data_IF_725938584101
#
_entry.id   IF_725938584101
#
_cell.length_a   1.000
_cell.length_b   1.000
_cell.length_c   1.000
_cell.angle_alpha   90.00
_cell.angle_beta   90.00
_cell.angle_gamma   90.00
#
_symmetry.space_group_name_H-M   'P 1'
#
loop_
_entity.id
_entity.type
_entity.pdbx_description
1 polymer ?
#
# COMPACT_ATOMS: atom_id res chain seq x y z
N UNK A 1 -15.42 31.67 -31.08
CA UNK A 1 -14.67 30.95 -30.60
C UNK A 1 -14.81 29.84 -29.97
N UNK A 2 -14.33 28.79 -30.09
CA UNK A 2 -14.13 27.23 -29.60
C UNK A 2 -13.61 27.64 -27.69
N UNK A 3 -14.89 27.05 -27.55
CA UNK A 3 -14.03 27.09 -26.04
C UNK A 3 -12.95 25.98 -25.76
N UNK A 4 -12.14 26.98 -25.27
CA UNK A 4 -10.76 25.84 -25.03
C UNK A 4 -10.73 24.40 -23.96
N UNK A 5 -10.82 23.14 -24.66
CA UNK A 5 -11.18 22.47 -23.74
C UNK A 5 -10.49 22.23 -22.69
N UNK A 6 -10.80 21.98 -21.58
CA UNK A 6 -10.06 21.86 -20.44
C UNK A 6 -9.19 20.53 -20.83
N UNK A 7 -7.61 20.56 -20.51
CA UNK A 7 -6.95 18.99 -20.20
C UNK A 7 -7.32 18.71 -19.14
N UNK A 8 -7.30 16.45 -19.95
CA UNK A 8 -7.57 16.03 -18.73
C UNK A 8 -6.44 15.48 -18.16
N UNK A 9 -5.84 15.05 -17.21
CA UNK A 9 -4.64 14.36 -16.81
C UNK A 9 -5.70 13.14 -15.88
N UNK A 10 -5.48 12.28 -16.67
CA UNK A 10 -5.47 10.62 -16.01
C UNK A 10 -4.45 9.85 -15.46
N UNK A 11 -5.13 9.38 -14.02
CA UNK A 11 -4.33 8.48 -12.81
C UNK A 11 -4.46 7.39 -12.72
N UNK A 12 -3.82 6.51 -13.13
CA UNK A 12 -4.33 5.05 -12.48
C UNK A 12 -3.98 4.59 -11.05
N UNK A 13 -4.81 4.43 -10.34
CA UNK A 13 -5.08 4.43 -9.16
C UNK A 13 -5.20 2.93 -8.62
N UNK A 14 -5.11 2.18 -7.49
CA UNK A 14 -5.83 1.20 -7.02
C UNK A 14 -7.30 1.77 -6.64
N UNK A 15 -8.35 0.62 -6.32
CA UNK A 15 -9.88 1.11 -6.33
C UNK A 15 -9.57 1.40 -4.49
N UNK A 16 -9.48 1.05 -3.40
CA UNK A 16 -9.53 1.66 -2.51
C UNK A 16 -8.47 3.24 -2.20
N UNK A 17 -7.95 3.94 -3.33
CA UNK A 17 -7.89 4.63 -3.44
C UNK A 17 -8.70 5.76 -4.40
N UNK A 18 -9.44 5.20 -5.20
CA UNK A 18 -10.39 6.11 -5.49
C UNK A 18 -11.48 5.77 -5.18
N UNK A 19 -11.94 5.24 -4.39
CA UNK A 19 -13.44 5.09 -3.37
C UNK A 19 -13.84 6.81 -2.95
N UNK A 20 -14.91 6.54 -2.63
CA UNK A 20 -15.79 7.56 -2.34
C UNK A 20 -14.98 8.12 -0.62
N UNK A 21 -14.34 6.73 -0.11
CA UNK A 21 -13.55 6.99 1.27
C UNK A 21 -12.69 6.49 1.19
N UNK A 22 -11.79 7.07 0.50
CA UNK A 22 -10.28 7.00 -0.18
C UNK A 22 -9.58 8.61 -0.56
N UNK A 23 -8.71 8.58 -0.59
CA UNK A 23 -7.74 10.10 -0.62
C UNK A 23 -8.33 10.56 -2.21
N UNK A 24 -8.36 9.72 -2.99
CA UNK A 24 -8.87 10.58 -4.16
C UNK A 24 -9.65 11.29 -4.84
N UNK A 25 -10.92 11.60 -4.30
CA UNK A 25 -11.99 12.62 -4.21
C UNK A 25 -11.62 14.20 -3.57
N UNK A 26 -10.49 13.75 -2.32
CA UNK A 26 -10.44 15.01 -2.12
C UNK A 26 -8.64 15.62 -2.58
N UNK A 27 -7.99 14.27 -3.30
CA UNK A 27 -6.94 14.98 -4.04
C UNK A 27 -7.39 15.50 -5.32
N UNK A 28 -8.26 14.88 -5.84
CA UNK A 28 -8.77 15.86 -7.11
C UNK A 28 -9.04 17.28 -6.95
N UNK A 29 -10.37 17.45 -6.28
CA UNK A 29 -10.89 18.33 -6.09
C UNK A 29 -9.28 19.76 -5.67
N UNK A 30 -8.45 18.99 -4.54
CA UNK A 30 -7.53 19.87 -4.51
C UNK A 30 -6.51 20.28 -4.91
N UNK A 31 -6.06 19.04 -6.54
CA UNK A 31 -5.33 19.43 -7.36
C UNK A 31 -5.75 20.40 -8.34
N UNK A 32 -6.76 20.50 -8.40
CA UNK A 32 -8.51 21.08 -9.78
C UNK A 32 -8.25 22.52 -9.26
N UNK A 33 -8.15 22.45 -7.96
CA UNK A 33 -8.42 24.25 -7.79
C UNK A 33 -7.03 24.87 -8.33
N UNK A 34 -5.91 24.40 -8.75
CA UNK A 34 -4.59 24.84 -8.98
C UNK A 34 -3.95 24.53 -10.73
N UNK A 35 -4.55 23.63 -10.88
CA UNK A 35 -4.34 22.90 -12.40
C UNK A 35 -4.96 23.67 -13.48
N UNK A 36 -5.85 24.27 -13.75
CA UNK A 36 -7.03 24.28 -14.48
C UNK A 36 -6.65 23.82 -15.80
N UNK A 37 -7.19 21.58 -15.16
CA UNK A 37 -7.62 20.87 -15.71
C UNK A 37 -8.48 20.33 -15.16
N UNK A 38 -8.70 19.07 -15.66
CA UNK A 38 -9.77 18.19 -15.14
C UNK A 38 -9.05 16.53 -14.87
N UNK A 39 -8.61 16.45 -13.71
CA UNK A 39 -7.95 15.15 -12.78
C UNK A 39 -9.09 13.97 -12.86
N UNK A 40 -8.77 12.72 -13.67
CA UNK A 40 -9.24 11.33 -13.53
C UNK A 40 -8.76 10.18 -13.27
N UNK A 41 -8.99 9.55 -11.89
CA UNK A 41 -8.88 9.28 -11.49
C UNK A 41 -9.40 7.30 -12.37
N UNK A 42 -8.96 6.40 -12.75
CA UNK A 42 -8.95 4.99 -13.29
C UNK A 42 -8.88 4.36 -12.87
N UNK A 43 -9.67 3.57 -11.89
CA UNK A 43 -9.42 2.23 -10.63
C UNK A 43 -8.99 1.20 -11.60
N UNK A 44 -8.17 0.55 -10.60
CA UNK A 44 -8.05 -1.24 -10.69
C UNK A 44 -6.49 -1.75 -11.05
N UNK A 45 -6.21 -2.92 -11.19
CA UNK A 45 -4.79 -3.46 -10.62
C UNK A 45 -3.94 -2.96 -11.21
N UNK A 46 -3.14 -2.39 -11.30
CA UNK A 46 -1.65 -1.19 -11.69
C UNK A 46 -1.16 -2.29 -12.71
N UNK A 47 -0.12 -2.79 -11.88
CA UNK A 47 0.91 -3.58 -12.71
C UNK A 47 0.48 -4.70 -13.83
N UNK A 48 -0.63 -5.26 -13.82
CA UNK A 48 -1.05 -6.44 -14.89
C UNK A 48 -1.56 -5.59 -15.73
N UNK A 49 -2.18 -4.32 -15.76
CA UNK A 49 -2.75 -3.58 -16.67
C UNK A 49 -1.82 -2.89 -17.38
N UNK A 50 -0.87 -2.29 -16.86
CA UNK A 50 0.14 -1.85 -17.00
C UNK A 50 1.02 -3.03 -18.28
N UNK A 51 1.44 -3.83 -17.68
CA UNK A 51 1.88 -5.09 -18.89
C UNK A 51 0.67 -5.13 -20.13
N UNK A 52 -0.10 -5.22 -19.52
CA UNK A 52 -1.63 -5.38 -21.14
C UNK A 52 -0.98 -4.52 -22.12
N UNK A 53 -1.04 -3.49 -21.35
CA UNK A 53 -1.03 -1.94 -22.08
C UNK A 53 0.31 -1.26 -22.69
N UNK A 54 1.14 -1.83 -22.36
CA UNK A 54 2.44 -1.26 -22.29
C UNK A 54 2.69 0.08 -22.91
N UNK A 55 3.04 -0.16 -23.89
CA UNK A 55 3.74 1.22 -24.63
C UNK A 55 1.91 2.52 -24.82
N UNK A 56 1.69 1.77 -24.91
CA UNK A 56 0.06 2.38 -25.28
C UNK A 56 -1.10 3.08 -24.34
N UNK A 57 -0.56 2.32 -23.01
CA UNK A 57 -1.55 3.05 -21.74
C UNK A 57 -1.81 4.40 -21.90
N UNK A 58 -3.10 4.55 -21.37
CA UNK A 58 -3.95 6.06 -21.28
C UNK A 58 -3.42 7.04 -20.07
N UNK A 59 -2.44 6.25 -19.23
CA UNK A 59 -2.34 6.48 -17.93
C UNK A 59 -1.23 7.62 -18.32
N UNK A 60 -1.76 8.98 -17.57
CA UNK A 60 -0.18 10.34 -17.40
C UNK A 60 0.38 10.19 -15.86
N UNK A 61 -0.22 9.17 -14.90
CA UNK A 61 0.59 8.82 -13.84
C UNK A 61 0.06 7.97 -13.21
N UNK A 62 0.83 6.95 -12.58
CA UNK A 62 0.39 5.54 -11.68
C UNK A 62 0.47 5.79 -10.29
N UNK A 63 -0.03 5.88 -9.52
CA UNK A 63 -0.44 5.76 -8.42
C UNK A 63 -0.61 4.96 -7.50
N UNK A 64 0.24 4.11 -6.28
CA UNK A 64 0.13 3.04 -5.75
C UNK A 64 0.47 2.12 -6.15
N UNK A 65 1.69 2.12 -6.86
CA UNK A 65 3.00 0.83 -7.29
C UNK A 65 3.41 0.82 -6.07
N UNK A 66 4.16 -0.32 -5.85
CA UNK A 66 4.89 -0.62 -4.12
C UNK A 66 6.04 -0.78 -4.47
N UNK A 67 7.20 -0.74 -3.25
CA UNK A 67 8.89 -1.51 -3.56
C UNK A 67 9.00 -2.37 -4.64
N UNK A 68 8.06 -3.69 -4.03
CA UNK A 68 7.82 -5.04 -4.18
C UNK A 68 8.08 -5.28 -5.71
N UNK A 69 7.38 -4.66 -6.78
CA UNK A 69 7.16 -4.32 -7.92
C UNK A 69 7.57 -3.53 -8.64
N UNK A 70 8.36 -2.71 -8.38
CA UNK A 70 8.85 -1.21 -8.63
C UNK A 70 10.31 -2.12 -10.12
N UNK A 71 10.83 -3.42 -9.83
CA UNK A 71 11.69 -4.30 -11.06
C UNK A 71 11.26 -4.05 -11.97
N UNK A 72 9.61 -5.19 -11.94
CA UNK A 72 8.92 -4.94 -12.83
C UNK A 72 8.42 -4.25 -13.83
N UNK A 73 7.87 -2.92 -13.12
CA UNK A 73 7.58 -1.87 -13.24
C UNK A 73 8.36 -1.14 -14.29
N UNK A 74 9.40 -1.32 -13.87
CA UNK A 74 10.92 -0.42 -14.37
C UNK A 74 11.06 -1.16 -16.18
N UNK A 75 11.26 -2.42 -16.06
CA UNK A 75 11.73 -3.25 -16.95
C UNK A 75 10.71 -3.04 -18.39
N UNK A 76 8.84 -2.31 -17.78
CA UNK A 76 8.38 -1.76 -18.70
C UNK A 76 9.23 -0.87 -19.42
N UNK A 77 9.69 -0.45 -19.37
CA UNK A 77 10.49 1.23 -20.03
C UNK A 77 9.18 1.60 -20.66
N UNK A 78 8.38 2.09 -19.76
CA UNK A 78 6.96 3.45 -19.77
C UNK A 78 7.13 4.37 -18.72
N UNK A 79 7.84 4.48 -17.91
CA UNK A 79 7.82 5.15 -16.97
C UNK A 79 8.97 6.12 -17.06
N UNK A 80 8.86 7.62 -17.19
CA UNK A 80 10.03 8.29 -16.97
C UNK A 80 10.45 8.94 -15.48
N UNK A 81 11.75 9.81 -15.49
CA UNK A 81 12.49 10.34 -14.10
C UNK A 81 11.25 11.90 -13.70
N UNK A 82 11.19 11.38 -12.49
CA UNK A 82 10.38 12.72 -11.94
C UNK A 82 10.76 13.77 -11.59
N UNK A 83 12.16 13.69 -11.96
CA UNK A 83 12.89 15.27 -11.62
C UNK A 83 12.68 15.86 -10.34
N UNK A 84 12.20 15.37 -9.12
CA UNK A 84 11.75 16.21 -8.21
C UNK A 84 13.02 16.27 -6.96
N UNK A 85 12.78 16.96 -6.43
CA UNK A 85 13.50 17.41 -5.09
C UNK A 85 13.19 16.60 -3.91
N UNK A 86 14.22 15.31 -3.49
CA UNK A 86 13.63 14.21 -2.75
C UNK A 86 13.72 14.45 -0.98
N UNK A 87 14.47 15.90 -0.65
CA UNK A 87 15.00 16.72 0.63
C UNK A 87 13.65 16.97 1.55
N UNK A 88 12.54 17.07 0.67
CA UNK A 88 11.19 16.94 1.21
C UNK A 88 11.03 15.72 2.20
N UNK A 89 11.42 14.81 1.78
CA UNK A 89 10.80 12.88 1.85
C UNK A 89 11.04 13.05 3.47
N UNK A 90 10.27 12.47 4.48
CA UNK A 90 11.01 12.22 5.50
C UNK A 90 10.35 10.61 5.97
N UNK A 91 11.06 9.55 5.20
CA UNK A 91 11.03 8.61 5.31
C UNK A 91 11.99 7.62 6.49
N UNK A 92 11.25 6.29 6.67
CA UNK A 92 12.31 5.55 7.91
C UNK A 92 13.54 4.73 7.17
N UNK A 93 13.69 5.04 5.59
CA UNK A 93 14.90 5.38 5.10
C UNK A 93 15.43 6.21 3.95
N UNK A 94 16.41 6.36 3.39
CA UNK A 94 17.16 7.06 2.58
C UNK A 94 16.43 6.30 1.03
N UNK A 95 16.04 7.47 0.26
CA UNK A 95 15.11 7.24 -0.87
C UNK A 95 16.15 8.20 -1.99
N UNK A 96 16.69 7.55 -3.29
CA UNK A 96 17.24 8.03 -4.35
C UNK A 96 16.87 7.54 -6.00
N UNK A 97 15.68 7.11 -5.64
CA UNK A 97 14.79 6.62 -7.18
C UNK A 97 14.45 7.34 -7.65
N UNK A 98 15.05 7.93 -8.99
CA UNK A 98 14.55 8.72 -10.34
C UNK A 98 13.08 8.40 -10.56
N UNK A 99 12.83 7.38 -10.28
CA UNK A 99 11.12 7.41 -11.44
C UNK A 99 9.99 7.04 -10.26
N UNK A 100 9.97 6.52 -8.96
CA UNK A 100 9.27 5.91 -8.87
C UNK A 100 9.69 6.89 -7.11
N UNK A 101 8.37 7.95 -6.90
CA UNK A 101 8.51 9.06 -6.05
C UNK A 101 7.42 8.32 -4.69
N UNK A 102 7.84 7.96 -3.35
CA UNK A 102 6.74 7.93 -2.81
C UNK A 102 6.06 8.63 -2.44
N UNK A 103 4.74 8.59 -1.88
CA UNK A 103 3.62 9.02 -0.96
C UNK A 103 3.14 9.33 -0.15
N UNK A 104 3.11 7.56 0.44
CA UNK A 104 3.02 7.41 1.94
C UNK A 104 3.73 6.57 1.81
N UNK A 105 3.76 5.99 3.85
CA UNK A 105 4.37 4.70 4.17
C UNK A 105 3.48 4.21 5.50
N UNK A 106 3.35 2.86 5.17
CA UNK A 106 3.31 2.53 7.05
C UNK A 106 4.41 1.03 6.56
N UNK A 107 3.85 0.08 7.73
CA UNK A 107 4.59 -1.25 7.84
C UNK A 107 3.36 -2.44 7.91
N UNK A 108 3.30 -3.52 7.19
CA UNK A 108 2.76 -4.48 7.10
C UNK A 108 2.35 -5.22 8.32
N UNK A 109 0.99 -5.39 8.61
CA UNK A 109 0.91 -6.05 10.03
C UNK A 109 -0.67 -6.77 9.89
N UNK A 110 -0.78 -7.23 10.75
CA UNK A 110 -1.84 -7.83 11.03
C UNK A 110 -2.92 -7.28 11.84
N UNK A 111 -4.11 -6.85 11.85
CA UNK A 111 -4.65 -5.94 12.91
C UNK A 111 -5.64 -6.90 12.84
N UNK A 112 -6.01 -6.38 14.65
CA UNK A 112 -6.83 -7.86 15.25
C UNK A 112 -8.16 -6.94 16.49
N UNK A 113 -9.25 -7.55 16.09
CA UNK A 113 -10.24 -7.09 17.33
C UNK A 113 -9.78 -7.38 18.70
N UNK A 114 -9.48 -7.09 19.31
CA UNK A 114 -8.73 -7.58 21.28
C UNK A 114 -10.35 -7.92 21.95
N UNK A 115 -11.12 -7.62 21.28
CA UNK A 115 -12.60 -8.28 22.00
C UNK A 115 -12.71 -9.26 21.81
N UNK A 116 -12.19 -10.15 20.49
CA UNK A 116 -11.76 -11.62 20.28
C UNK A 116 -10.83 -12.31 20.57
N UNK A 117 -9.04 -11.24 20.67
CA UNK A 117 -8.59 -11.79 20.99
C UNK A 117 -7.40 -11.04 21.31
N UNK A 118 -5.89 -11.17 21.90
CA UNK A 118 -4.82 -10.60 22.17
C UNK A 118 -3.98 -10.42 20.78
N UNK A 119 -3.99 -9.79 20.16
CA UNK A 119 -2.43 -9.46 18.91
C UNK A 119 -1.77 -10.43 19.32
N UNK A 120 -1.25 -11.10 18.57
CA UNK A 120 0.18 -11.65 19.00
C UNK A 120 1.77 -10.84 18.50
N UNK A 121 2.34 -11.34 19.23
CA UNK A 121 3.59 -10.38 19.17
C UNK A 121 4.60 -11.07 18.47
N UNK A 122 4.59 -12.29 17.55
CA UNK A 122 5.67 -12.70 16.88
C UNK A 122 4.83 -13.74 15.94
N UNK A 123 5.41 -14.27 14.84
CA UNK A 123 5.19 -15.37 13.56
C UNK A 123 4.45 -16.33 14.51
N UNK A 124 5.28 -16.54 15.46
CA UNK A 124 5.02 -17.86 16.08
C UNK A 124 3.99 -17.80 17.05
N UNK A 125 3.72 -17.11 18.00
CA UNK A 125 2.18 -16.30 18.67
C UNK A 125 1.18 -16.32 17.41
N UNK A 126 1.32 -15.99 16.51
CA UNK A 126 0.21 -16.24 15.29
C UNK A 126 -0.25 -17.46 14.83
N UNK A 127 0.49 -18.39 14.95
CA UNK A 127 0.54 -19.90 14.71
C UNK A 127 -0.18 -20.71 15.74
N UNK A 128 0.09 -20.22 17.18
CA UNK A 128 -0.52 -20.89 18.26
C UNK A 128 -2.02 -19.75 18.75
N UNK A 129 -2.07 -18.93 17.81
CA UNK A 129 -3.81 -18.56 18.17
C UNK A 129 -4.56 -19.48 18.42
N UNK A 130 -5.79 -19.44 18.95
CA UNK A 130 -6.80 -20.91 19.39
C UNK A 130 -7.66 -20.78 18.07
N UNK A 131 -8.35 -22.15 17.79
CA UNK A 131 -8.45 -22.70 16.76
C UNK A 131 -9.21 -21.79 15.83
N UNK A 132 -10.11 -21.29 16.76
CA UNK A 132 -11.39 -20.96 16.28
C UNK A 132 -11.07 -18.90 16.23
N UNK A 133 -9.63 -19.12 16.19
CA UNK A 133 -9.37 -17.59 16.02
C UNK A 133 -9.05 -17.55 14.46
N UNK A 134 -9.57 -16.44 13.54
CA UNK A 134 -9.30 -16.75 12.17
C UNK A 134 -8.91 -15.28 11.57
N UNK A 135 -7.64 -15.44 10.68
CA UNK A 135 -7.52 -13.86 9.74
C UNK A 135 -8.24 -14.24 8.58
N UNK A 136 -7.80 -12.71 8.04
CA UNK A 136 -8.18 -12.86 6.55
C UNK A 136 -6.99 -12.15 6.08
N UNK A 137 -6.35 -13.07 4.74
CA UNK A 137 -5.36 -12.32 4.16
C UNK A 137 -5.67 -11.96 2.50
N UNK A 138 -4.47 -11.45 1.84
CA UNK A 138 -4.95 -11.02 0.62
C UNK A 138 -4.05 -11.64 -0.35
N UNK A 139 -4.35 -12.32 -1.51
CA UNK A 139 -3.56 -13.05 -2.72
C UNK A 139 -2.75 -12.16 -3.19
N UNK A 140 -1.35 -12.43 -2.66
CA UNK A 140 -0.06 -11.94 -3.26
C UNK A 140 -0.38 -11.61 -4.98
N UNK A 141 -0.97 -12.47 -5.76
CA UNK A 141 -1.29 -12.20 -7.34
C UNK A 141 -1.91 -11.56 -7.70
N UNK A 142 -3.01 -10.51 -6.78
CA UNK A 142 -3.58 -9.40 -7.46
C UNK A 142 -3.67 -8.37 -6.23
N UNK A 143 -2.58 -8.60 -5.10
CA UNK A 143 -3.08 -7.48 -4.14
C UNK A 143 -1.09 -7.74 -3.83
N UNK A 144 -1.04 -6.38 -3.90
CA UNK A 144 0.57 -5.53 -3.16
C UNK A 144 0.72 -5.87 -1.67
N UNK A 145 -0.45 -5.64 -0.72
CA UNK A 145 -0.61 -6.20 0.38
C UNK A 145 -0.19 -7.50 0.93
N UNK A 146 -0.96 -8.82 -0.12
CA UNK A 146 -0.76 -9.24 -0.40
C UNK A 146 0.61 -10.40 -0.40
N UNK A 147 1.04 -9.55 -1.31
CA UNK A 147 2.86 -9.83 -1.96
C UNK A 147 3.71 -9.34 -0.52
N UNK A 148 3.56 -8.06 -0.05
CA UNK A 148 4.08 -7.79 1.01
C UNK A 148 4.49 -8.79 2.19
N UNK A 149 2.95 -9.32 2.52
CA UNK A 149 3.31 -10.44 3.43
C UNK A 149 4.13 -11.92 3.52
N UNK A 150 3.63 -12.21 2.00
CA UNK A 150 4.41 -13.38 1.30
C UNK A 150 6.14 -12.55 1.44
N UNK A 151 6.26 -11.84 1.25
CA UNK A 151 8.13 -11.32 1.00
C UNK A 151 8.06 -11.05 2.85
N UNK A 152 7.50 -10.69 3.55
CA UNK A 152 7.56 -10.99 4.73
C UNK A 152 7.78 -12.36 5.33
N UNK A 153 7.40 -13.13 4.93
CA UNK A 153 6.99 -14.38 5.87
C UNK A 153 8.60 -15.01 5.06
N UNK A 154 8.78 -14.56 3.69
CA UNK A 154 9.73 -15.09 2.91
C UNK A 154 11.25 -14.60 3.86
N UNK A 155 11.34 -13.78 3.86
CA UNK A 155 12.40 -12.41 4.74
C UNK A 155 12.90 -13.33 6.06
N UNK A 156 11.92 -13.30 6.78
CA UNK A 156 11.72 -14.36 8.14
C UNK A 156 12.26 -15.73 8.21
N UNK A 157 11.68 -16.32 7.34
CA UNK A 157 11.75 -18.25 7.24
C UNK A 157 12.50 -18.64 6.26
N UNK A 158 12.87 -17.66 4.99
CA UNK A 158 13.99 -18.00 4.27
C UNK A 158 13.31 -19.62 3.87
N UNK A 159 14.32 -20.39 3.64
CA UNK A 159 13.43 -22.01 2.94
C UNK A 159 12.25 -22.25 3.08
N UNK A 160 12.49 -22.03 4.88
CA UNK A 160 11.26 -22.75 5.71
C UNK A 160 9.96 -21.79 5.93
N UNK A 161 9.79 -21.13 4.53
CA UNK A 161 8.73 -20.56 4.98
C UNK A 161 8.03 -21.06 3.89
N UNK A 162 7.77 -22.04 3.27
CA UNK A 162 6.86 -22.92 3.20
C UNK A 162 6.21 -23.81 3.95
N UNK A 163 7.20 -24.28 5.19
CA UNK A 163 6.65 -24.81 6.37
C UNK A 163 5.47 -24.12 7.17
N UNK A 164 6.20 -22.65 7.63
CA UNK A 164 5.53 -21.63 8.24
C UNK A 164 3.71 -21.78 7.47
N UNK A 165 3.86 -21.32 6.19
CA UNK A 165 2.64 -21.36 5.33
C UNK A 165 1.78 -22.65 6.14
N UNK A 166 2.24 -23.86 5.97
CA UNK A 166 1.39 -24.73 6.15
C UNK A 166 1.00 -24.98 7.80
N UNK A 167 1.55 -24.36 8.38
CA UNK A 167 0.93 -24.23 9.80
C UNK A 167 0.08 -23.38 10.16
N UNK A 168 0.47 -22.06 9.34
CA UNK A 168 -0.48 -20.85 9.27
C UNK A 168 -2.32 -21.21 8.18
N UNK A 169 -2.12 -21.94 7.54
CA UNK A 169 -2.97 -22.34 6.54
C UNK A 169 -4.16 -22.37 7.01
N UNK A 170 -4.46 -23.95 8.73
CA UNK A 170 -5.96 -23.81 9.44
C UNK A 170 -6.09 -22.48 9.95
N UNK A 171 -5.09 -21.15 10.45
CA UNK A 171 -6.20 -19.89 10.52
C UNK A 171 -6.48 -19.17 9.77
N UNK A 172 -6.33 -19.34 8.54
CA UNK A 172 -6.70 -18.17 7.50
C UNK A 172 -8.28 -18.83 7.31
N UNK A 173 -9.06 -17.69 7.46
CA UNK A 173 -10.29 -18.23 7.26
C UNK A 173 -10.97 -18.13 5.25
N UNK A 174 -10.19 -17.43 4.83
CA UNK A 174 -10.06 -16.82 3.52
C UNK A 174 -9.13 -15.82 2.93
N UNK A 175 -8.90 -16.12 1.14
CA UNK A 175 -7.83 -15.40 0.65
C UNK A 175 -8.84 -14.50 -0.21
N UNK A 176 -8.74 -12.94 0.20
CA UNK A 176 -9.69 -12.11 -0.89
C UNK A 176 -9.19 -12.32 -1.75
N UNK A 177 -9.45 -11.37 -3.05
CA UNK A 177 -8.73 -10.79 -3.98
C UNK A 177 -7.61 -9.15 -3.83
N UNK A 178 -8.38 -8.66 -2.69
CA UNK A 178 -7.76 -6.99 -2.57
C UNK A 178 -7.97 -7.38 -1.10
N UNK A 179 -7.57 -5.72 -0.61
CA UNK A 179 -7.44 -5.47 0.60
C UNK A 179 -9.16 -4.92 1.36
N UNK A 180 -9.91 -4.12 0.20
CA UNK A 180 -11.20 -3.58 0.60
C UNK A 180 -12.12 -4.94 1.29
N UNK A 181 -12.22 -5.96 0.20
CA UNK A 181 -12.77 -7.11 0.57
C UNK A 181 -12.27 -7.61 1.89
N UNK A 182 -10.92 -7.50 2.36
CA UNK A 182 -10.18 -8.48 2.97
C UNK A 182 -10.68 -7.74 4.57
N UNK A 183 -10.62 -6.25 4.57
CA UNK A 183 -11.28 -5.59 5.92
C UNK A 183 -12.22 -4.96 5.91
N UNK A 184 -13.09 -5.22 4.79
CA UNK A 184 -14.74 -5.81 5.19
C UNK A 184 -15.11 -6.67 6.25
N UNK A 185 -14.61 -8.19 5.21
CA UNK A 185 -15.07 -9.29 6.52
C UNK A 185 -14.74 -8.78 7.61
N UNK A 186 -12.91 -8.06 7.91
CA UNK A 186 -12.74 -8.01 9.70
C UNK A 186 -14.04 -7.46 10.24
N UNK A 187 -14.14 -6.16 9.42
CA UNK A 187 -15.40 -5.27 10.26
C UNK A 187 -16.50 -5.46 10.06
N UNK A 188 -16.92 -6.54 9.36
CA UNK A 188 -18.37 -7.24 9.57
C UNK A 188 -18.30 -8.77 10.88
N UNK A 189 -16.86 -8.65 11.56
CA UNK A 189 -17.12 -9.50 12.41
C UNK A 189 -16.73 -10.68 12.12
N UNK A 190 -16.54 -11.18 10.41
CA UNK A 190 -16.51 -12.77 9.81
C UNK A 190 -15.17 -13.36 10.99
N UNK A 191 -14.09 -12.56 10.89
CA UNK A 191 -12.87 -12.32 11.34
C UNK A 191 -12.19 -12.30 12.64
N UNK A 192 -11.28 -12.55 13.52
CA UNK A 192 -10.88 -12.14 14.38
C UNK A 192 -9.35 -11.30 14.10
N UNK A 193 -8.74 -11.25 12.71
CA UNK A 193 -7.63 -10.34 12.66
C UNK A 193 -7.76 -10.50 10.92
N UNK A 194 -7.32 -9.57 10.32
CA UNK A 194 -6.98 -9.44 9.23
C UNK A 194 -5.35 -8.74 8.70
N UNK A 195 -5.05 -8.97 7.79
CA UNK A 195 -3.44 -8.56 7.10
C UNK A 195 -3.58 -6.80 6.63
N UNK A 196 -3.25 -6.03 6.79
CA UNK A 196 -3.31 -4.94 6.94
C UNK A 196 -2.19 -3.89 7.14
N UNK A 197 -2.40 -2.73 7.92
CA UNK A 197 -1.01 -2.05 8.30
C UNK A 197 -1.13 -1.57 9.71
N UNK A 198 0.26 -1.34 10.32
CA UNK A 198 0.34 -0.63 11.46
C UNK A 198 0.03 0.51 11.79
N UNK A 199 -0.57 1.10 10.88
CA UNK A 199 -1.79 2.87 11.11
C UNK A 199 -2.96 2.95 10.97
N UNK A 200 -3.60 1.21 10.69
CA UNK A 200 -5.24 1.04 9.93
C UNK A 200 -5.72 1.33 11.52
N UNK A 201 -5.35 0.82 12.72
CA UNK A 201 -6.27 1.23 13.89
C UNK A 201 -6.79 2.93 13.76
N UNK A 202 -5.69 3.45 13.57
CA UNK A 202 -6.10 5.01 13.16
C UNK A 202 -7.61 5.70 12.87
N UNK A 203 -8.04 4.87 11.86
CA UNK A 203 -9.12 4.77 11.37
C UNK A 203 -10.59 4.60 12.22
N UNK A 204 -9.96 3.41 13.17
CA UNK A 204 -11.20 2.89 13.59
C UNK A 204 -11.42 3.69 15.02
N UNK A 205 -9.58 4.71 15.62
CA UNK A 205 -10.08 5.42 17.17
C UNK A 205 -10.39 6.67 16.34
N UNK A 206 -10.20 7.68 15.44
CA UNK A 206 -10.81 8.92 15.29
C UNK A 206 -11.89 8.81 14.15
N UNK A 207 -12.82 7.56 13.89
CA UNK A 207 -13.77 7.75 13.19
C UNK A 207 -15.25 7.12 14.15
N UNK A 208 -14.52 6.02 14.96
CA UNK A 208 -15.30 4.81 14.91
C UNK A 208 -15.84 5.03 16.92
N UNK A 209 -14.25 6.03 16.91
CA UNK A 209 -14.26 5.70 18.26
C UNK A 209 -13.86 4.71 19.17
N UNK A 210 -13.34 3.58 18.89
CA UNK A 210 -13.30 2.19 18.71
C UNK A 210 -11.72 2.28 18.78
N UNK A 211 -11.16 1.47 20.30
CA UNK A 211 -9.82 1.82 20.45
C UNK A 211 -9.90 -0.07 20.69
N UNK A 212 -10.80 -1.05 20.08
CA UNK A 212 -10.57 -2.00 20.21
C UNK A 212 -9.88 -2.33 19.01
N UNK A 213 -9.79 -2.20 17.99
CA UNK A 213 -8.91 -2.86 16.79
C UNK A 213 -7.37 -2.26 16.94
N UNK A 214 -6.43 -3.25 16.73
CA UNK A 214 -4.82 -3.23 17.44
C UNK A 214 -4.11 -3.84 16.37
N UNK A 215 -3.00 -3.14 16.07
CA UNK A 215 -2.25 -3.74 15.02
C UNK A 215 -1.29 -4.63 15.97
N UNK A 216 -0.92 -5.72 15.20
CA UNK A 216 -0.01 -6.98 15.71
C UNK A 216 1.33 -6.19 15.98
N UNK A 217 2.16 -6.17 17.10
CA UNK A 217 3.48 -5.90 16.79
C UNK A 217 4.61 -6.86 16.65
N UNK A 218 5.25 -7.13 15.68
CA UNK A 218 6.12 -8.29 15.90
C UNK A 218 7.32 -8.06 16.24
N UNK A 219 7.86 -9.11 17.08
CA UNK A 219 9.72 -8.87 17.68
C UNK A 219 10.41 -9.23 16.57
N UNK A 220 10.29 -9.95 15.60
CA UNK A 220 11.25 -10.20 14.12
C UNK A 220 11.33 -8.93 13.38
N UNK A 221 10.72 -8.11 13.83
CA UNK A 221 10.40 -6.92 12.38
C UNK A 221 9.26 -6.63 11.89
N UNK A 222 9.27 -5.87 10.64
CA UNK A 222 8.22 -5.66 10.26
C UNK A 222 8.49 -5.24 8.69
N UNK A 223 7.90 -5.76 7.38
CA UNK A 223 8.07 -5.04 6.23
C UNK A 223 7.47 -3.92 6.25
N UNK A 224 8.39 -2.62 5.58
CA UNK A 224 7.73 -1.80 5.67
C UNK A 224 7.14 -1.47 3.77
N UNK A 225 6.08 -0.92 4.01
CA UNK A 225 5.07 -0.59 3.26
C UNK A 225 4.95 0.77 1.99
N UNK A 226 5.89 1.06 0.96
CA UNK A 226 5.70 2.31 0.54
C UNK A 226 4.66 2.26 -0.44
N UNK A 227 3.97 2.98 -0.73
CA UNK A 227 2.88 3.40 -1.94
C UNK A 227 3.70 4.62 -2.75
N UNK A 228 3.65 4.49 -4.20
CA UNK A 228 4.79 5.26 -5.09
C UNK A 228 4.06 5.78 -6.36
N UNK A 229 4.39 7.08 -6.72
CA UNK A 229 3.55 7.22 -7.65
C UNK A 229 5.02 7.37 -8.98
N UNK A 230 4.44 7.40 -10.27
CA UNK A 230 5.18 7.35 -11.39
C UNK A 230 4.77 7.74 -12.86
N UNK A 231 5.61 8.90 -13.00
CA UNK A 231 5.08 9.36 -14.61
C UNK A 231 5.23 8.17 -15.76
N UNK A 232 4.46 8.29 -16.51
CA UNK A 232 4.27 7.86 -17.75
C UNK A 232 4.71 8.64 -18.84
N UNK A 233 6.03 7.82 -19.46
CA UNK A 233 6.81 8.11 -20.45
C UNK A 233 5.87 9.15 -21.78
N UNK A 234 5.10 8.16 -22.26
CA UNK A 234 4.37 8.50 -23.36
C UNK A 234 3.10 9.69 -23.47
N UNK A 235 2.97 10.10 -21.78
CA UNK A 235 2.12 11.21 -21.41
C UNK A 235 2.24 12.68 -22.53
N UNK A 236 0.98 12.73 -22.88
CA UNK A 236 0.91 13.57 -24.04
C UNK A 236 0.38 15.12 -22.56
N UNK A 237 0.16 15.20 -21.43
CA UNK A 237 0.03 15.77 -20.85
C UNK A 237 1.08 16.06 -19.31
N UNK A 238 2.46 16.16 -19.98
CA UNK A 238 3.94 16.12 -19.72
C UNK A 238 4.00 17.63 -18.27
N UNK A 239 3.60 18.17 -18.71
CA UNK A 239 3.42 19.77 -17.76
C UNK A 239 2.72 19.47 -16.62
N UNK A 240 1.11 18.98 -16.81
CA UNK A 240 0.30 18.56 -16.16
C UNK A 240 1.02 17.34 -15.06
N UNK A 241 1.20 16.17 -15.82
CA UNK A 241 1.64 15.25 -15.17
C UNK A 241 3.14 15.52 -14.12
N UNK A 242 3.94 16.56 -14.62
CA UNK A 242 5.24 17.26 -13.34
C UNK A 242 4.54 18.18 -12.79
N UNK A 243 3.65 18.50 -12.38
CA UNK A 243 2.48 19.66 -11.93
C UNK A 243 2.01 18.80 -10.49
N UNK A 244 1.40 17.30 -11.48
CA UNK A 244 0.56 16.40 -10.48
C UNK A 244 1.76 15.85 -9.52
N UNK A 245 3.48 15.60 -9.72
CA UNK A 245 4.77 14.94 -9.26
C UNK A 245 4.97 15.87 -8.00
N UNK A 246 5.00 17.37 -8.56
CA UNK A 246 5.23 18.52 -7.18
C UNK A 246 4.14 18.49 -6.25
N UNK A 247 2.97 18.37 -6.85
CA UNK A 247 1.42 18.22 -5.96
C UNK A 247 1.91 17.45 -4.92
N UNK A 248 2.37 15.80 -5.35
CA UNK A 248 2.43 15.32 -4.29
C UNK A 248 3.92 15.54 -3.05
N UNK A 249 4.44 16.27 -2.98
CA UNK A 249 5.47 16.44 -2.37
C UNK A 249 4.86 17.90 -1.92
N UNK A 250 3.85 18.18 -2.13
CA UNK A 250 3.00 19.69 -1.45
C UNK A 250 2.26 19.53 0.01
N UNK A 251 2.27 20.67 0.89
CA UNK A 251 1.81 20.30 2.14
C UNK A 251 0.17 19.99 1.79
N UNK A 252 -0.73 20.33 0.96
CA UNK A 252 -1.45 20.24 0.79
C UNK A 252 -2.05 18.68 0.29
N UNK A 253 -1.59 17.89 -0.69
CA UNK A 253 -1.14 16.69 -0.64
C UNK A 253 -1.18 15.92 0.55
N UNK A 254 0.37 16.01 0.98
CA UNK A 254 0.76 15.08 2.23
C UNK A 254 -0.16 15.66 3.36
N UNK A 255 -1.14 16.82 4.12
CA UNK A 255 -1.42 16.62 4.92
C UNK A 255 -2.99 16.00 4.60
N UNK A 256 -3.44 15.38 3.53
CA UNK A 256 -4.28 14.66 3.33
C UNK A 256 -4.22 13.46 4.12
N UNK A 257 -2.94 13.07 3.51
CA UNK A 257 -3.11 11.08 3.40
C UNK A 257 -3.04 10.82 5.06
N UNK A 258 -2.82 11.64 6.10
CA UNK A 258 -2.89 10.29 7.67
C UNK A 258 -4.63 10.54 7.76
N UNK A 259 -5.54 11.16 7.10
CA UNK A 259 -6.81 10.90 7.18
C UNK A 259 -7.85 10.74 6.61
N UNK A 260 -7.86 10.35 5.19
CA UNK A 260 -8.04 9.60 4.19
C UNK A 260 -7.58 8.15 3.79
N UNK A 261 -6.30 8.38 3.60
CA UNK A 261 -5.37 6.99 3.40
C UNK A 261 -4.71 6.48 4.69
N UNK A 262 -4.93 6.69 5.89
CA UNK A 262 -4.81 6.34 6.91
C UNK A 262 -3.18 5.45 6.92
N UNK A 263 -2.37 6.23 6.36
CA UNK A 263 -0.96 6.13 6.20
C UNK A 263 0.07 7.09 6.72
N UNK A 264 1.45 7.22 7.14
CA UNK A 264 2.22 8.12 7.19
C UNK A 264 2.52 9.32 6.11
N UNK A 265 2.39 9.94 6.11
CA UNK A 265 3.02 11.01 4.81
C UNK A 265 4.79 10.51 4.99
N UNK A 266 4.66 10.90 3.18
CA UNK A 266 5.80 10.69 2.86
C UNK A 266 7.07 12.24 3.03
N UNK A 267 6.28 12.91 2.63
CA UNK A 267 7.11 14.34 3.00
C UNK A 267 6.71 14.96 3.88
N UNK A 268 7.13 15.88 4.44
CA UNK A 268 6.46 17.00 5.22
C UNK A 268 5.71 17.76 4.98
N UNK A 269 4.74 17.96 6.40
CA UNK A 269 3.35 18.61 6.39
C UNK A 269 3.76 19.70 6.72
N UNK A 270 2.49 20.21 5.87
CA UNK A 270 2.33 22.01 7.12
C UNK A 270 2.13 21.76 8.61
N UNK A 271 0.68 20.75 8.89
CA UNK A 271 0.54 21.33 10.15
C UNK A 271 1.35 19.84 10.79
N UNK A 272 0.90 19.73 11.78
CA UNK A 272 1.49 18.25 12.82
C UNK A 272 0.38 17.14 12.57
N UNK A 273 1.02 15.96 12.70
CA UNK A 273 -0.19 14.61 12.21
C UNK A 273 -0.92 14.26 13.52
N UNK A 274 -2.26 13.92 12.89
CA UNK A 274 -3.02 13.60 14.05
C UNK A 274 -2.72 12.91 15.26
N UNK A 275 -3.42 12.77 16.33
CA UNK A 275 -2.45 13.19 17.65
C UNK A 275 -2.82 11.54 17.20
N UNK A 276 -3.76 10.63 17.16
CA UNK A 276 -4.04 9.42 17.07
C UNK A 276 -2.54 8.28 16.03
N UNK A 277 -2.11 9.14 15.25
CA UNK A 277 -1.10 8.74 14.41
C UNK A 277 0.70 8.86 15.76
N UNK A 278 0.56 9.68 16.28
CA UNK A 278 1.58 10.08 17.17
C UNK A 278 1.44 8.33 18.48
N UNK A 279 0.53 7.96 18.54
CA UNK A 279 -0.21 6.97 19.55
C UNK A 279 0.23 5.37 19.25
N UNK A 280 -0.10 5.52 18.05
CA UNK A 280 0.28 3.78 17.03
C UNK A 280 1.51 3.74 17.29
N UNK A 281 1.43 2.10 18.05
CA UNK A 281 3.20 1.62 18.21
C UNK A 281 3.77 1.32 17.10
N UNK A 282 5.16 1.59 17.04
CA UNK A 282 5.91 1.44 15.90
C UNK A 282 7.08 -0.01 16.01
N UNK A 283 6.78 -0.24 14.83
CA UNK A 283 7.81 -1.81 14.97
C UNK A 283 9.39 -0.83 15.35
N UNK A 284 9.90 -2.06 16.26
CA UNK A 284 11.54 -1.61 16.60
C UNK A 284 12.66 -1.68 15.26
N UNK A 285 12.24 -1.95 14.36
CA UNK A 285 13.29 -2.78 13.07
C UNK A 285 12.40 -2.70 12.08
N UNK A 286 12.82 -2.60 10.83
CA UNK A 286 12.53 -3.15 9.87
C UNK A 286 13.25 -4.11 8.87
N UNK A 287 12.31 -4.78 8.04
CA UNK A 287 12.63 -6.55 7.09
C UNK A 287 12.17 -6.57 5.63
N UNK A 288 13.13 -6.07 5.16
CA UNK A 288 12.80 -6.29 3.71
C UNK A 288 13.82 -6.56 2.85
N UNK A 289 13.70 -6.90 1.68
CA UNK A 289 14.22 -7.12 0.39
C UNK A 289 14.35 -6.26 -0.40
N UNK A 290 15.75 -5.82 -0.63
CA UNK A 290 16.06 -4.92 -2.42
C UNK A 290 15.25 -5.09 -3.33
N UNK A 291 14.98 -3.91 -4.22
CA UNK A 291 13.93 -4.11 -5.57
C UNK A 291 14.53 -5.67 -6.52
N UNK A 292 15.76 -5.92 -6.45
CA UNK A 292 16.23 -6.94 -7.36
C UNK A 292 16.10 -8.01 -6.88
N UNK A 293 16.50 -8.27 -5.54
CA UNK A 293 16.06 -9.42 -4.37
C UNK A 293 14.96 -9.87 -4.20
N UNK A 294 13.92 -8.96 -4.10
CA UNK A 294 12.36 -9.01 -4.02
C UNK A 294 11.93 -9.48 -5.76
N UNK A 295 12.66 -9.14 -6.45
CA UNK A 295 11.74 -9.44 -8.10
C UNK A 295 12.59 -10.74 -8.30
N UNK A 296 13.71 -11.49 -7.47
CA UNK A 296 13.90 -12.91 -7.97
C UNK A 296 13.45 -13.61 -7.07
N UNK A 297 12.85 -13.22 -5.84
CA UNK A 297 12.48 -14.55 -4.74
C UNK A 297 10.62 -14.51 -5.14
N UNK A 298 10.18 -13.64 -5.75
CA UNK A 298 8.83 -13.55 -5.28
C UNK A 298 8.09 -14.29 -5.77
N UNK A 299 8.17 -15.02 -7.30
CA UNK A 299 8.07 -16.30 -8.17
C UNK A 299 7.67 -17.30 -7.19
N UNK A 300 9.26 -17.87 -6.21
CA UNK A 300 8.99 -19.13 -5.48
C UNK A 300 8.47 -18.77 -4.32
N UNK A 301 8.35 -18.01 -3.68
CA UNK A 301 7.41 -17.74 -2.53
C UNK A 301 5.89 -17.31 -2.44
N UNK A 302 5.38 -17.17 -4.18
CA UNK A 302 3.77 -17.54 -4.15
C UNK A 302 3.98 -18.98 -4.35
N UNK A 303 4.66 -19.66 -4.98
CA UNK A 303 4.45 -21.06 -4.80
C UNK A 303 4.43 -21.63 -3.75
N UNK A 304 5.62 -21.05 -3.07
CA UNK A 304 5.42 -21.72 -1.88
C UNK A 304 4.13 -21.83 -1.25
N UNK A 305 3.85 -20.63 -0.76
CA UNK A 305 2.48 -20.06 -0.03
C UNK A 305 1.36 -20.92 -1.03
N UNK A 306 1.24 -20.67 -2.11
CA UNK A 306 0.43 -21.77 -3.28
C UNK A 306 -0.06 -23.31 -2.57
N UNK A 307 1.36 -23.79 -2.27
CA UNK A 307 1.75 -25.05 -2.57
C UNK A 307 0.73 -25.79 -0.87
N UNK A 308 1.03 -24.72 -0.03
CA UNK A 308 0.81 -24.57 1.48
C UNK A 308 -0.92 -24.31 1.62
N UNK A 309 -1.45 -23.72 1.09
CA UNK A 309 -2.64 -23.46 0.78
C UNK A 309 -3.66 -24.26 0.58
N UNK A 310 -2.92 -24.69 -0.73
CA UNK A 310 -3.82 -25.92 -1.63
C UNK A 310 -3.87 -27.82 -0.80
N UNK A 311 -3.55 -27.43 0.43
CA UNK A 311 -3.44 -28.96 0.77
C UNK A 311 -4.76 -29.04 2.05
#
# INVERSE_FOLDING_TARGET
MALAQIPTLTVYAPDYFTSEWGPGPSIESKFEETCNCDLVFSAGELLPRLVLEGQNTRADIVLGLNTDITKKARDLGIFSPHKKDNSRLKLPSDWDDEIFLPFDWSYASFVFDTTKTKPPSSFEELLNLPKNIKIVIQDPRSSISGLALILWVKKIYGDNAGEYWQKLAPKILTVTKGWSEAYGLFTDGEAAGVLSFTTSPAYHIAVEEDITKKAAIFKEGHYPFFELAAKVRSSKNEELASMFMDFILSDEFQDLIPMTNWSYPSAQTKDEWPSVFSDLPRPKSAVYFSENEASEITKQAIEEWRNALSQ
#
